data_IF_774081995739
#
_entry.id   IF_774081995739
#
_cell.length_a   1.000
_cell.length_b   1.000
_cell.length_c   1.000
_cell.angle_alpha   90.00
_cell.angle_beta   90.00
_cell.angle_gamma   90.00
#
_symmetry.space_group_name_H-M   'P 1'
#
loop_
_entity.id
_entity.type
_entity.pdbx_description
1 polymer ?
#
# COMPACT_ATOMS: atom_id res chain seq x y z
N UNK A 1 25.00 -1.85 -10.41
CA UNK A 1 24.81 -3.16 -9.35
C UNK A 1 23.21 -3.46 -9.53
N UNK A 2 23.17 -5.09 -9.50
CA UNK A 2 21.91 -5.61 -9.58
C UNK A 2 21.03 -5.55 -8.23
N UNK A 3 20.19 -4.86 -8.19
CA UNK A 3 18.92 -5.10 -6.70
C UNK A 3 18.45 -6.08 -7.01
N UNK A 4 19.35 -7.00 -5.90
CA UNK A 4 18.80 -8.49 -6.01
C UNK A 4 18.07 -8.61 -4.59
N UNK A 5 16.93 -8.69 -4.47
CA UNK A 5 15.30 -8.50 -3.62
C UNK A 5 14.58 -9.82 -3.86
N UNK A 6 14.76 -10.82 -4.49
CA UNK A 6 14.19 -12.50 -4.59
C UNK A 6 14.05 -12.49 -3.55
N UNK A 7 12.92 -11.99 -2.61
CA UNK A 7 12.44 -13.08 -1.41
C UNK A 7 12.11 -14.68 -1.68
N UNK A 8 12.51 -15.35 -2.53
CA UNK A 8 12.15 -16.56 -2.76
C UNK A 8 12.25 -17.34 -1.48
N UNK A 9 11.33 -16.54 -0.27
CA UNK A 9 11.58 -17.33 0.79
C UNK A 9 10.59 -18.53 0.78
N UNK A 10 11.45 -20.08 1.26
CA UNK A 10 10.89 -21.40 1.03
C UNK A 10 9.39 -21.24 1.95
N UNK A 11 8.36 -21.44 0.58
CA UNK A 11 7.09 -21.66 1.01
C UNK A 11 7.04 -22.45 1.64
N UNK A 12 5.99 -23.23 2.77
CA UNK A 12 6.17 -24.41 3.02
C UNK A 12 5.86 -25.50 1.39
N UNK A 13 6.12 -26.75 1.54
CA UNK A 13 6.34 -27.67 0.60
C UNK A 13 4.85 -27.89 0.09
N UNK A 14 3.85 -27.72 0.35
CA UNK A 14 1.93 -28.26 0.84
C UNK A 14 1.60 -26.43 -0.12
N UNK A 15 1.98 -25.33 -0.19
CA UNK A 15 1.44 -24.33 -0.81
C UNK A 15 1.31 -24.63 -1.99
N UNK A 16 -0.53 -24.23 -2.70
CA UNK A 16 -0.47 -25.06 -3.48
C UNK A 16 -1.22 -23.26 -4.48
N UNK A 17 -0.68 -22.35 -4.12
CA UNK A 17 -1.12 -21.02 -4.57
C UNK A 17 -0.46 -19.92 -3.76
N UNK A 18 0.22 -18.92 -4.23
CA UNK A 18 0.84 -18.24 -3.69
C UNK A 18 0.57 -16.41 -4.77
N UNK A 19 0.26 -15.49 -3.82
CA UNK A 19 0.28 -14.08 -4.41
C UNK A 19 1.55 -12.99 -3.52
N UNK A 20 2.22 -12.59 -5.11
CA UNK A 20 3.24 -11.67 -4.55
C UNK A 20 2.78 -10.25 -4.99
N UNK A 21 2.52 -9.25 -3.51
CA UNK A 21 2.29 -7.61 -4.09
C UNK A 21 3.38 -7.13 -4.00
N UNK A 22 3.46 -6.31 -4.99
CA UNK A 22 4.78 -5.47 -5.16
C UNK A 22 4.23 -4.22 -4.66
N UNK A 23 5.21 -3.82 -3.02
CA UNK A 23 4.85 -2.62 -2.97
C UNK A 23 5.36 -1.31 -3.68
N UNK A 24 6.62 -1.94 -3.68
CA UNK A 24 7.24 -0.62 -5.05
C UNK A 24 6.60 -0.44 -6.03
N UNK A 25 6.25 -0.93 -7.12
CA UNK A 25 5.12 -0.76 -7.92
C UNK A 25 3.70 0.19 -7.30
N UNK A 26 3.35 -0.23 -6.46
CA UNK A 26 2.14 0.56 -5.91
C UNK A 26 2.50 1.81 -5.40
N UNK A 27 3.26 1.78 -4.78
CA UNK A 27 4.17 3.50 -4.32
C UNK A 27 4.31 4.12 -5.88
N UNK A 28 4.98 3.62 -6.59
CA UNK A 28 4.92 3.99 -8.03
C UNK A 28 4.42 4.61 -9.07
N UNK A 29 2.60 4.15 -8.49
CA UNK A 29 1.45 4.29 -9.45
C UNK A 29 1.06 5.67 -8.40
N UNK A 30 1.18 5.82 -7.17
CA UNK A 30 0.74 6.68 -6.78
C UNK A 30 1.37 8.11 -6.83
N UNK A 31 2.95 7.73 -7.20
CA UNK A 31 3.55 9.21 -7.70
C UNK A 31 3.33 9.11 -9.13
N UNK A 32 2.95 8.50 -10.16
CA UNK A 32 2.54 8.91 -10.90
C UNK A 32 1.01 9.28 -11.84
N UNK A 33 0.00 8.80 -10.79
CA UNK A 33 -1.00 9.61 -10.35
C UNK A 33 -0.65 10.67 -9.89
N UNK A 34 -0.06 11.21 -8.83
CA UNK A 34 0.54 13.24 -8.57
C UNK A 34 0.77 13.54 -9.48
N UNK A 35 1.79 13.09 -10.38
CA UNK A 35 2.36 13.73 -11.15
C UNK A 35 1.38 14.11 -12.53
N UNK A 36 0.33 13.18 -12.91
CA UNK A 36 -0.89 13.48 -13.21
C UNK A 36 -2.06 14.62 -12.66
N UNK A 37 -1.62 14.74 -11.79
CA UNK A 37 -3.05 15.63 -10.70
C UNK A 37 -1.99 17.19 -10.78
N UNK A 38 -1.25 17.32 -11.63
CA UNK A 38 -0.67 18.51 -11.33
C UNK A 38 -0.10 19.82 -10.45
N UNK A 39 -0.07 19.43 -9.55
CA UNK A 39 -0.02 19.82 -8.14
C UNK A 39 -1.09 19.63 -7.68
N UNK A 40 -2.53 18.89 -7.63
CA UNK A 40 -3.14 18.88 -7.16
C UNK A 40 -3.15 17.73 -6.44
N UNK A 41 -3.68 17.88 -4.73
CA UNK A 41 -3.05 16.84 -3.45
C UNK A 41 -3.45 15.33 -4.17
N UNK A 42 -3.00 14.38 -4.26
CA UNK A 42 -3.85 13.00 -4.29
C UNK A 42 -3.93 12.79 -2.95
N UNK A 43 -5.17 11.52 -2.53
CA UNK A 43 -5.18 10.71 -2.14
C UNK A 43 -5.30 9.18 -2.12
N UNK A 44 -4.55 8.10 -1.28
CA UNK A 44 -5.17 6.87 -1.44
C UNK A 44 -6.33 6.27 -1.26
N UNK A 45 -7.12 5.48 -1.70
CA UNK A 45 -8.25 4.92 -1.53
C UNK A 45 -7.84 3.78 -1.06
N UNK A 46 -8.25 3.04 -0.04
CA UNK A 46 -7.16 1.32 0.68
C UNK A 46 -8.94 1.03 1.25
N UNK A 47 -10.08 0.72 0.57
CA UNK A 47 -10.86 -0.10 1.30
C UNK A 47 -10.82 -1.04 1.04
N UNK A 48 -11.71 -2.42 1.76
CA UNK A 48 -11.83 -3.59 1.17
C UNK A 48 -10.04 -4.37 1.16
N UNK A 49 -9.75 -3.90 2.65
CA UNK A 49 -8.16 -4.13 2.95
C UNK A 49 -7.38 -4.11 1.94
N UNK A 50 -7.38 -2.75 1.43
CA UNK A 50 -6.36 -2.15 0.19
C UNK A 50 -6.83 -3.49 -1.02
N UNK A 51 -8.03 -3.12 -1.13
CA UNK A 51 -8.47 -4.19 -2.40
C UNK A 51 -8.04 -5.33 -2.55
N UNK A 52 -8.37 -5.85 -0.89
CA UNK A 52 -7.32 -7.61 -0.86
C UNK A 52 -5.98 -7.41 -1.28
N UNK A 53 -5.50 -6.50 -1.21
CA UNK A 53 -3.90 -6.61 -0.86
C UNK A 53 -3.00 -6.62 0.05
N UNK A 54 -3.54 -6.48 1.41
CA UNK A 54 -3.50 -6.51 2.42
C UNK A 54 -2.99 -4.39 2.84
N UNK A 55 -3.67 -4.51 3.69
CA UNK A 55 -3.58 -2.90 3.85
C UNK A 55 -2.86 -2.22 4.90
N UNK A 56 -2.06 -3.53 5.74
CA UNK A 56 -1.15 -3.20 7.31
C UNK A 56 0.25 -3.10 6.10
N UNK A 57 0.54 -4.06 4.64
CA UNK A 57 1.62 -3.24 3.90
C UNK A 57 1.65 -2.70 3.27
N UNK A 58 0.26 -2.59 2.57
CA UNK A 58 0.59 -1.09 1.34
C UNK A 58 0.30 0.39 1.76
N UNK A 59 -0.26 0.09 3.43
CA UNK A 59 -0.80 1.71 3.86
C UNK A 59 0.58 2.19 4.18
N UNK A 60 1.53 1.87 4.98
CA UNK A 60 3.00 2.07 5.13
C UNK A 60 3.72 2.42 3.92
N UNK A 61 3.79 1.45 2.78
CA UNK A 61 4.37 2.23 1.42
C UNK A 61 3.96 3.28 1.62
N UNK A 62 2.50 3.35 0.73
CA UNK A 62 2.28 4.64 0.56
C UNK A 62 2.65 5.86 1.17
N UNK A 63 2.57 5.47 2.17
CA UNK A 63 2.87 6.98 3.31
C UNK A 63 4.11 7.25 3.53
N UNK A 64 5.02 6.01 3.50
CA UNK A 64 6.51 6.34 4.09
C UNK A 64 7.24 6.52 2.23
N UNK A 65 6.59 5.57 1.41
CA UNK A 65 7.91 5.50 0.45
C UNK A 65 7.45 6.80 -0.82
N UNK A 66 5.80 6.76 -0.52
CA UNK A 66 5.14 7.83 -2.12
C UNK A 66 4.74 9.08 -1.35
N UNK A 67 4.83 9.10 -0.04
CA UNK A 67 4.67 10.51 0.36
C UNK A 67 3.49 10.58 0.81
N UNK A 68 2.21 9.75 0.48
CA UNK A 68 0.47 10.01 1.06
C UNK A 68 0.52 10.82 1.98
N UNK A 69 -0.10 11.28 2.03
CA UNK A 69 -1.14 11.73 3.36
C UNK A 69 -1.86 11.48 3.64
N UNK A 70 -3.15 11.80 2.57
CA UNK A 70 -4.40 11.30 2.77
C UNK A 70 -5.07 10.18 1.92
N UNK A 71 -5.84 9.65 2.89
CA UNK A 71 -6.38 8.45 2.57
C UNK A 71 -7.98 8.04 2.65
N UNK A 72 -8.67 7.23 2.33
CA UNK A 72 -10.24 6.93 2.12
C UNK A 72 -10.24 5.85 1.99
N UNK A 73 -11.21 4.84 3.00
CA UNK A 73 -11.71 3.75 3.53
C UNK A 73 -13.29 3.86 3.54
N UNK A 74 -13.66 2.35 3.66
CA UNK A 74 -15.35 2.60 3.02
C UNK A 74 -15.35 2.64 4.40
N UNK A 75 -15.52 2.06 5.53
CA UNK A 75 -16.43 2.63 7.08
C UNK A 75 -14.95 2.65 8.10
N UNK A 76 -15.62 2.65 9.28
CA UNK A 76 -15.52 3.04 10.34
C UNK A 76 -14.39 1.91 10.69
N UNK A 77 -14.43 0.68 10.79
CA UNK A 77 -13.17 -0.30 11.02
C UNK A 77 -12.53 -0.31 10.45
N UNK A 78 -12.36 -0.24 8.76
CA UNK A 78 -11.22 -0.25 8.44
C UNK A 78 -10.52 1.74 8.52
N UNK A 79 -10.86 2.68 9.30
CA UNK A 79 -10.38 3.84 9.74
C UNK A 79 -9.35 3.34 11.05
N UNK A 80 -9.87 2.80 11.59
CA UNK A 80 -9.50 2.33 12.69
C UNK A 80 -8.23 1.23 12.48
N UNK A 81 -8.31 0.63 11.71
CA UNK A 81 -7.27 -0.73 11.31
C UNK A 81 -6.09 0.48 10.81
N UNK A 82 -6.40 1.35 9.71
CA UNK A 82 -5.63 1.85 8.78
C UNK A 82 -4.92 2.71 9.82
N UNK A 83 -5.46 3.64 11.15
CA UNK A 83 -4.92 4.32 11.89
C UNK A 83 -3.97 3.82 12.63
N UNK A 84 -4.00 2.59 12.93
CA UNK A 84 -2.51 1.83 13.74
C UNK A 84 -1.60 1.20 12.64
N UNK A 85 -1.60 1.55 11.79
CA UNK A 85 -0.12 1.12 10.26
C UNK A 85 0.07 2.71 10.15
N UNK A 86 -1.05 3.48 10.10
CA UNK A 86 -0.32 4.79 9.88
C UNK A 86 -0.91 5.95 10.47
N UNK A 87 -0.36 5.91 12.06
CA UNK A 87 -1.05 6.81 13.20
C UNK A 87 -1.33 8.42 12.40
N UNK A 88 -0.69 8.94 12.25
CA UNK A 88 -0.32 10.02 11.55
C UNK A 88 -1.35 10.64 10.18
N UNK A 89 -1.56 9.75 9.14
CA UNK A 89 -2.36 9.90 8.30
C UNK A 89 -3.84 10.63 8.17
N UNK A 90 -4.49 11.14 7.50
CA UNK A 90 -5.57 11.91 7.16
C UNK A 90 -6.65 10.94 6.92
N UNK A 91 -7.17 9.97 7.37
CA UNK A 91 -8.43 9.31 7.07
C UNK A 91 -9.83 10.06 7.30
#
# INVERSE_FOLDING_TARGET
MPANNSTSGDFPSDVRATLTINLKAIAENYQNCTGLAGGTECAAMVKADAYGMGMEQVAPALFHQADCRKFFVANLVEAIKLRQFVPEAII
#
